data_IF_199069491135
#
_entry.id   IF_199069491135
#
_cell.length_a   1.000
_cell.length_b   1.000
_cell.length_c   1.000
_cell.angle_alpha   90.00
_cell.angle_beta   90.00
_cell.angle_gamma   90.00
#
_symmetry.space_group_name_H-M   'P 1'
#
loop_
_entity.id
_entity.type
_entity.pdbx_description
1 polymer ?
#
# COMPACT_ATOMS: atom_id res chain seq x y z
N UNK A 1 45.71 41.55 12.11
CA UNK A 1 45.87 40.29 10.57
C UNK A 1 45.05 39.22 11.19
N UNK A 2 44.31 38.65 9.81
CA UNK A 2 43.13 38.15 10.29
C UNK A 2 42.64 36.70 10.63
N UNK A 3 42.04 36.20 11.58
CA UNK A 3 41.40 35.52 11.91
C UNK A 3 40.86 34.28 11.19
N UNK A 4 40.88 33.56 10.59
CA UNK A 4 40.38 32.82 9.14
C UNK A 4 39.19 31.58 10.26
N UNK A 5 37.78 31.83 10.22
CA UNK A 5 36.90 31.30 10.80
C UNK A 5 36.17 30.28 9.62
N UNK A 6 36.71 28.88 9.87
CA UNK A 6 36.10 28.16 8.53
C UNK A 6 35.03 27.33 9.11
N UNK A 7 33.91 27.69 8.42
CA UNK A 7 33.08 27.64 8.24
C UNK A 7 32.63 26.30 7.82
N UNK A 8 32.84 25.04 8.54
CA UNK A 8 32.12 23.65 8.04
C UNK A 8 30.97 23.62 7.51
N UNK A 9 30.04 24.42 6.75
CA UNK A 9 28.53 23.56 5.90
C UNK A 9 28.68 22.38 5.77
N UNK A 10 28.44 21.34 6.87
CA UNK A 10 27.86 20.26 6.51
C UNK A 10 26.89 20.40 5.88
N UNK A 11 26.82 20.65 4.89
CA UNK A 11 25.45 20.26 3.77
C UNK A 11 25.32 18.53 3.59
N UNK A 12 24.39 18.48 4.74
CA UNK A 12 23.63 16.64 4.97
C UNK A 12 22.95 16.89 3.92
N UNK A 13 23.24 16.20 2.81
CA UNK A 13 22.35 15.64 1.60
C UNK A 13 21.50 15.08 2.61
N UNK A 14 20.43 15.06 2.23
CA UNK A 14 19.02 14.32 2.86
C UNK A 14 19.09 12.93 1.31
N UNK A 15 19.71 12.11 2.26
CA UNK A 15 19.23 10.45 1.79
C UNK A 15 17.70 10.55 1.40
N UNK A 16 17.36 10.75 0.33
CA UNK A 16 15.89 10.66 -0.25
C UNK A 16 15.91 8.80 -0.49
N UNK A 17 15.63 8.35 0.26
CA UNK A 17 15.52 7.09 0.94
C UNK A 17 14.52 6.81 1.65
N UNK A 18 13.21 5.96 1.28
CA UNK A 18 12.37 5.93 1.95
C UNK A 18 12.66 4.09 2.66
N UNK A 19 11.55 4.01 3.56
CA UNK A 19 11.86 2.41 4.64
C UNK A 19 11.01 2.01 4.81
N UNK A 20 11.04 0.65 3.96
CA UNK A 20 10.17 -0.29 3.86
C UNK A 20 10.46 -1.11 5.43
N UNK A 21 9.37 -1.46 6.34
CA UNK A 21 8.76 -2.53 7.61
C UNK A 21 9.75 -2.07 8.50
N UNK A 22 10.92 -0.66 8.53
CA UNK A 22 11.57 -0.07 8.85
C UNK A 22 13.13 -0.61 8.90
N UNK A 23 12.88 -2.10 8.09
CA UNK A 23 14.38 -2.43 7.69
C UNK A 23 14.85 -2.70 6.41
N UNK A 24 14.13 -2.03 5.40
CA UNK A 24 15.09 -2.24 4.14
C UNK A 24 15.04 -0.70 3.56
N UNK A 25 16.13 -0.16 2.63
CA UNK A 25 15.80 1.30 2.14
C UNK A 25 15.47 1.25 0.95
N UNK A 26 14.52 1.80 0.32
CA UNK A 26 13.92 1.89 -1.22
C UNK A 26 13.75 3.37 -1.18
N UNK A 27 13.63 3.87 -2.82
CA UNK A 27 13.16 5.04 -3.75
C UNK A 27 11.44 5.07 -3.66
N UNK A 28 10.89 6.51 -3.18
CA UNK A 28 9.40 6.39 -3.84
C UNK A 28 9.34 6.53 -5.19
N UNK A 29 8.85 5.65 -5.35
CA UNK A 29 8.33 5.40 -7.11
C UNK A 29 6.85 6.15 -7.21
N UNK A 30 6.95 6.95 -8.27
CA UNK A 30 6.34 8.14 -8.72
C UNK A 30 5.60 7.66 -10.65
N UNK A 31 6.46 6.34 -10.91
CA UNK A 31 5.70 5.88 -12.08
C UNK A 31 4.70 5.59 -12.42
N UNK A 32 4.32 5.28 -10.90
CA UNK A 32 2.90 3.97 -11.49
C UNK A 32 1.53 4.91 -10.47
N UNK A 33 1.70 6.40 -10.46
CA UNK A 33 0.97 7.34 -9.98
C UNK A 33 0.30 8.16 -11.59
N UNK A 34 -0.93 8.60 -11.48
CA UNK A 34 -1.70 9.02 -12.20
C UNK A 34 -2.12 10.28 -11.73
N UNK A 35 -1.74 11.34 -12.54
CA UNK A 35 -1.87 12.65 -11.73
C UNK A 35 -3.67 13.20 -12.19
N UNK A 36 -3.33 14.18 -11.00
CA UNK A 36 -5.39 14.27 -11.24
C UNK A 36 -6.08 15.14 -12.32
N UNK A 37 -5.00 15.12 -13.47
CA UNK A 37 -5.44 15.76 -14.62
C UNK A 37 -5.37 14.65 -15.67
N UNK A 38 -4.91 13.28 -15.69
CA UNK A 38 -4.56 12.15 -16.35
C UNK A 38 -5.67 11.61 -17.03
N UNK A 39 -6.08 11.48 -18.51
CA UNK A 39 -6.58 10.79 -19.36
C UNK A 39 -6.91 9.11 -19.37
N UNK A 40 -7.99 9.08 -19.23
CA UNK A 40 -8.18 7.36 -18.88
C UNK A 40 -7.28 6.50 -19.66
N UNK A 41 -6.75 7.26 -21.01
CA UNK A 41 -5.76 6.32 -21.46
C UNK A 41 -4.32 6.29 -20.17
N UNK A 42 -3.83 7.54 -20.07
CA UNK A 42 -2.88 7.82 -18.92
C UNK A 42 -3.08 6.66 -17.77
N UNK A 43 -4.20 7.00 -16.93
CA UNK A 43 -4.56 5.81 -15.97
C UNK A 43 -4.37 4.17 -16.63
N UNK A 44 -4.90 4.01 -17.83
CA UNK A 44 -4.59 2.52 -18.31
C UNK A 44 -3.36 2.08 -18.75
N UNK A 45 -2.65 3.05 -18.71
CA UNK A 45 -1.00 2.64 -19.08
C UNK A 45 -0.20 2.73 -18.01
N UNK A 46 -1.19 3.54 -16.63
CA UNK A 46 -0.06 3.75 -15.28
C UNK A 46 -0.58 2.13 -14.95
N UNK A 47 -1.99 1.69 -15.10
CA UNK A 47 -2.00 0.30 -14.37
C UNK A 47 -1.67 -0.85 -15.28
N UNK A 48 -1.55 -0.92 -16.45
CA UNK A 48 -0.85 -1.86 -16.87
C UNK A 48 0.60 -1.97 -16.70
N UNK A 49 0.96 -0.85 -16.29
CA UNK A 49 3.10 -0.50 -15.69
C UNK A 49 2.78 -1.82 -14.59
N UNK A 50 1.82 -1.09 -13.48
CA UNK A 50 1.43 -1.92 -12.12
C UNK A 50 1.81 -3.78 -11.98
N UNK A 51 0.93 -3.78 -13.40
CA UNK A 51 0.07 -4.93 -13.22
C UNK A 51 1.58 -5.78 -13.97
N UNK A 52 2.35 -5.59 -14.76
CA UNK A 52 4.14 -5.62 -15.56
C UNK A 52 4.76 -5.77 -14.43
N UNK A 53 4.67 -4.87 -13.80
CA UNK A 53 6.09 -4.88 -12.89
C UNK A 53 5.93 -4.89 -11.74
N UNK A 54 4.42 -5.21 -10.71
CA UNK A 54 3.98 -6.09 -9.82
C UNK A 54 3.00 -6.42 -10.01
N UNK A 55 2.83 -7.87 -10.89
CA UNK A 55 2.01 -8.74 -10.86
C UNK A 55 0.96 -9.11 -9.58
N UNK A 56 1.64 -8.89 -8.41
CA UNK A 56 1.08 -9.52 -7.25
C UNK A 56 0.60 -8.51 -6.83
N UNK A 57 1.22 -7.11 -6.19
CA UNK A 57 0.81 -6.59 -5.59
C UNK A 57 0.16 -5.11 -6.12
N UNK A 58 0.34 -4.73 -6.93
CA UNK A 58 0.12 -4.08 -7.81
C UNK A 58 -1.56 -3.59 -8.16
N UNK A 59 -2.14 -4.45 -8.04
CA UNK A 59 -3.52 -4.43 -8.00
C UNK A 59 -4.41 -3.58 -6.42
N UNK A 60 -2.98 -3.67 -5.40
CA UNK A 60 -3.65 -3.31 -4.14
C UNK A 60 -3.26 -1.86 -3.78
N UNK A 61 -1.87 -1.59 -4.68
CA UNK A 61 -1.06 -0.32 -4.42
C UNK A 61 -0.89 0.92 -5.39
N UNK A 62 -2.14 0.47 -6.28
CA UNK A 62 -2.27 1.58 -7.59
C UNK A 62 -2.39 3.16 -7.41
N UNK A 63 -2.83 3.87 -5.94
CA UNK A 63 -3.17 4.49 -5.58
C UNK A 63 -2.70 5.75 -5.04
N UNK A 64 -1.18 5.23 -5.11
CA UNK A 64 -0.32 6.44 -4.13
C UNK A 64 1.15 5.85 -4.88
N UNK A 65 2.03 6.85 -4.10
CA UNK A 65 3.43 6.45 -4.69
C UNK A 65 3.76 5.96 -3.61
N UNK A 66 4.48 4.52 -4.00
CA UNK A 66 4.67 3.78 -3.22
C UNK A 66 6.17 3.46 -3.03
N UNK A 67 7.01 3.08 -1.68
CA UNK A 67 8.62 2.84 -1.67
C UNK A 67 8.78 1.70 -1.92
N UNK A 68 9.70 1.63 -2.73
CA UNK A 68 10.21 0.27 -3.39
C UNK A 68 11.47 0.01 -3.36
N UNK A 69 11.88 -1.12 -3.97
CA UNK A 69 13.66 -1.31 -3.68
C UNK A 69 13.96 -0.55 -4.38
N UNK A 70 15.53 -0.28 -4.42
CA UNK A 70 16.38 1.01 -5.13
C UNK A 70 17.15 -0.22 -5.08
N UNK A 71 18.05 0.27 -6.12
CA UNK A 71 19.97 -0.50 -6.79
C UNK A 71 20.54 -0.20 -6.22
N UNK A 72 21.39 -0.90 -5.08
CA UNK A 72 22.17 -0.20 -4.00
C UNK A 72 23.46 -0.15 -5.19
N UNK A 73 23.58 0.78 -5.52
CA UNK A 73 24.64 1.55 -5.81
C UNK A 73 24.46 3.45 -5.11
N UNK A 74 25.80 3.12 -4.62
CA UNK A 74 26.36 4.25 -4.00
C UNK A 74 27.13 5.26 -5.14
N UNK A 75 26.30 5.56 -6.36
CA UNK A 75 26.89 6.52 -7.50
C UNK A 75 25.94 7.64 -6.85
N UNK A 76 26.21 8.66 -6.36
CA UNK A 76 25.78 9.76 -6.22
C UNK A 76 25.01 10.59 -6.87
N UNK A 77 24.44 10.76 -7.48
CA UNK A 77 23.33 10.79 -8.26
C UNK A 77 22.85 11.89 -7.68
N UNK A 78 23.14 13.39 -8.30
CA UNK A 78 22.55 14.41 -8.17
C UNK A 78 20.57 14.56 -8.02
N UNK A 79 20.51 15.14 -7.03
CA UNK A 79 18.71 14.34 -6.67
C UNK A 79 18.19 15.27 -7.45
N UNK A 80 18.23 15.87 -8.66
CA UNK A 80 17.71 16.62 -9.75
C UNK A 80 17.44 15.42 -10.88
N UNK A 81 18.72 14.69 -11.04
CA UNK A 81 18.54 13.40 -12.14
C UNK A 81 17.41 12.37 -11.43
N UNK A 82 16.27 12.42 -11.31
CA UNK A 82 14.86 11.70 -11.90
C UNK A 82 14.81 10.61 -10.67
N UNK A 83 13.83 10.32 -10.01
CA UNK A 83 13.07 9.39 -8.97
C UNK A 83 13.02 7.73 -9.35
N UNK A 84 13.34 8.00 -10.94
CA UNK A 84 13.18 6.71 -11.23
C UNK A 84 14.44 6.38 -12.47
N UNK A 85 15.74 7.07 -11.93
CA UNK A 85 16.89 6.52 -11.92
C UNK A 85 17.69 5.30 -11.31
N UNK A 86 17.12 5.12 -9.78
CA UNK A 86 17.54 4.74 -8.70
C UNK A 86 16.51 2.99 -8.54
N UNK A 87 15.33 3.20 -9.37
CA UNK A 87 14.45 1.98 -9.11
C UNK A 87 15.05 0.77 -9.81
N UNK A 88 15.39 -0.22 -8.98
CA UNK A 88 15.97 -1.33 -9.94
C UNK A 88 14.66 -2.49 -10.23
N UNK A 89 14.41 -2.20 -11.46
CA UNK A 89 12.93 -3.01 -11.85
C UNK A 89 13.09 -4.51 -11.77
N UNK A 90 14.34 -5.17 -11.58
CA UNK A 90 14.30 -6.81 -10.99
C UNK A 90 14.33 -6.99 -9.50
N UNK A 91 14.66 -6.05 -8.42
CA UNK A 91 14.48 -6.11 -7.41
C UNK A 91 13.03 -5.69 -6.85
N UNK A 92 12.39 -4.95 -7.69
CA UNK A 92 10.87 -4.64 -7.30
C UNK A 92 10.03 -6.18 -7.53
N UNK A 93 10.45 -6.18 -8.67
CA UNK A 93 9.66 -7.55 -9.43
C UNK A 93 10.13 -9.22 -8.53
N UNK A 94 11.39 -9.09 -7.85
CA UNK A 94 11.74 -10.01 -7.15
C UNK A 94 11.10 -9.49 -5.45
N UNK A 95 10.90 -8.50 -4.94
CA UNK A 95 10.13 -7.80 -4.19
C UNK A 95 8.56 -8.83 -4.16
N UNK A 96 8.21 -8.41 -4.98
CA UNK A 96 6.55 -8.49 -5.48
C UNK A 96 6.42 -9.68 -5.22
N UNK A 97 7.19 -11.05 -5.80
CA UNK A 97 7.70 -12.15 -6.12
C UNK A 97 7.49 -12.84 -4.85
N UNK A 98 8.60 -12.08 -3.76
CA UNK A 98 8.70 -13.13 -2.56
C UNK A 98 7.30 -12.65 -1.75
N UNK A 99 6.68 -11.90 -1.58
CA UNK A 99 5.55 -10.89 -0.79
C UNK A 99 4.41 -11.94 -1.88
N UNK A 100 4.16 -12.65 -2.72
CA UNK A 100 3.54 -13.57 -3.22
C UNK A 100 3.64 -14.64 -2.57
N UNK A 101 4.52 -15.06 -2.40
CA UNK A 101 5.18 -16.70 -2.10
C UNK A 101 4.97 -16.60 -0.49
N UNK A 102 5.41 -15.75 0.26
CA UNK A 102 4.76 -15.87 1.78
C UNK A 102 3.41 -15.18 2.11
N UNK A 103 2.48 -14.63 1.32
CA UNK A 103 1.44 -14.67 1.55
C UNK A 103 0.72 -15.82 1.14
N UNK A 104 1.24 -16.62 -0.38
CA UNK A 104 0.11 -17.74 -0.46
C UNK A 104 0.79 -19.00 0.55
N UNK A 105 1.95 -19.19 1.00
CA UNK A 105 2.30 -19.79 1.79
C UNK A 105 1.57 -19.38 3.26
N UNK A 106 1.22 -18.36 4.18
CA UNK A 106 0.61 -18.18 4.82
C UNK A 106 -0.87 -18.57 4.99
N UNK A 107 -1.13 -18.80 3.72
CA UNK A 107 -3.13 -18.52 3.16
C UNK A 107 -3.12 -19.99 3.33
N UNK A 108 -2.18 -20.99 2.76
CA UNK A 108 -2.09 -22.53 2.33
C UNK A 108 -1.75 -22.86 3.82
N UNK A 109 -1.48 -22.21 4.55
CA UNK A 109 -0.74 -23.01 5.95
C UNK A 109 -2.16 -22.97 6.99
N UNK A 110 -2.82 -21.65 7.11
CA UNK A 110 -3.83 -21.54 7.57
C UNK A 110 -4.96 -22.48 7.29
N UNK A 111 -4.99 -22.54 6.01
CA UNK A 111 -6.10 -23.60 5.32
C UNK A 111 -6.44 -24.98 5.95
N UNK A 112 -4.56 -25.12 5.76
CA UNK A 112 -4.45 -27.03 6.53
C UNK A 112 -4.66 -26.61 7.98
N UNK A 113 -4.10 -26.13 8.33
CA UNK A 113 -4.55 -25.73 10.01
C UNK A 113 -5.89 -25.85 10.38
N UNK A 114 -6.91 -24.91 9.60
CA UNK A 114 -8.50 -24.77 9.69
C UNK A 114 -8.82 -26.26 9.13
N UNK A 115 -8.85 -26.90 8.42
CA UNK A 115 -8.50 -28.43 7.91
C UNK A 115 -8.75 -29.22 9.02
N UNK A 116 -7.81 -29.09 9.71
CA UNK A 116 -7.51 -30.00 10.38
C UNK A 116 -8.53 -29.97 12.34
N UNK A 117 -8.57 -28.77 11.97
CA UNK A 117 -9.45 -27.98 13.33
C UNK A 117 -10.93 -28.08 13.51
N UNK A 118 -11.06 -28.44 11.71
CA UNK A 118 -12.32 -28.78 11.95
C UNK A 118 -13.51 -27.39 11.71
N UNK A 119 -14.81 -27.96 11.21
CA UNK A 119 -16.12 -26.66 10.43
C UNK A 119 -16.22 -25.18 11.59
N UNK A 120 -15.22 -25.43 12.80
CA UNK A 120 -15.61 -24.32 13.68
C UNK A 120 -15.34 -22.85 13.42
N UNK A 121 -13.48 -22.74 12.18
CA UNK A 121 -12.88 -21.67 12.36
C UNK A 121 -12.57 -21.90 10.47
N UNK A 122 -13.08 -21.98 9.64
CA UNK A 122 -12.73 -21.69 8.11
C UNK A 122 -12.83 -20.39 7.69
N UNK A 123 -12.09 -19.65 8.14
CA UNK A 123 -11.61 -18.26 7.79
C UNK A 123 -10.88 -17.95 6.72
N UNK A 124 -10.29 -19.08 6.75
CA UNK A 124 -9.35 -18.68 5.19
C UNK A 124 -9.37 -19.99 3.72
N UNK A 125 -9.99 -21.28 4.80
CA UNK A 125 -10.53 -21.63 3.53
C UNK A 125 -11.59 -21.90 2.28
N UNK A 126 -12.25 -21.00 2.77
CA UNK A 126 -13.53 -20.69 2.30
C UNK A 126 -14.19 -19.04 2.25
N UNK A 127 -13.21 -18.35 1.99
CA UNK A 127 -13.53 -16.59 2.59
C UNK A 127 -12.48 -15.97 1.26
N UNK A 128 -12.73 -15.62 0.60
CA UNK A 128 -12.00 -15.43 -0.57
C UNK A 128 -11.69 -13.83 -0.31
N UNK A 129 -12.65 -13.32 0.12
CA UNK A 129 -12.47 -11.65 0.76
C UNK A 129 -10.92 -11.78 1.81
N UNK A 130 -11.51 -12.72 2.33
CA UNK A 130 -10.26 -12.61 3.60
C UNK A 130 -8.75 -12.99 2.87
N UNK A 131 -8.50 -14.09 2.00
CA UNK A 131 -7.45 -13.74 1.29
C UNK A 131 -6.71 -12.54 0.73
N UNK A 132 -8.42 -12.18 0.11
CA UNK A 132 -7.78 -11.04 -0.68
C UNK A 132 -7.43 -9.78 -0.42
N UNK A 133 -8.05 -10.01 1.59
CA UNK A 133 -7.70 -8.52 2.40
C UNK A 133 -6.35 -9.22 3.06
N UNK A 134 -6.26 -9.97 3.32
CA UNK A 134 -4.52 -10.38 3.61
C UNK A 134 -3.52 -10.19 2.88
N UNK A 135 -3.64 -10.31 1.44
CA UNK A 135 -2.88 -10.28 0.16
C UNK A 135 -2.57 -8.19 -0.11
N UNK A 136 -3.79 -8.56 0.46
CA UNK A 136 -3.36 -6.24 0.16
C UNK A 136 -2.97 -6.00 1.60
N UNK A 137 -3.08 -6.67 2.65
CA UNK A 137 -3.00 -5.85 3.87
C UNK A 137 -1.00 -5.99 3.63
N UNK A 138 -0.57 -7.58 3.12
CA UNK A 138 0.60 -7.58 3.03
C UNK A 138 1.50 -6.81 1.95
N UNK A 139 0.94 -6.24 0.56
CA UNK A 139 1.06 -5.59 0.01
C UNK A 139 1.61 -4.18 0.46
N UNK A 140 0.47 -3.53 1.33
CA UNK A 140 0.87 -2.26 1.76
C UNK A 140 2.09 -2.24 2.76
N UNK A 141 1.36 -2.92 3.74
CA UNK A 141 2.89 -3.30 4.36
C UNK A 141 4.44 -3.22 3.77
N UNK A 142 4.62 -3.99 2.68
CA UNK A 142 5.71 -4.46 1.61
C UNK A 142 6.06 -3.16 0.85
N UNK A 143 5.18 -2.46 0.00
CA UNK A 143 5.13 -0.99 -0.39
C UNK A 143 4.37 0.01 0.27
N UNK A 144 5.17 0.40 1.65
CA UNK A 144 3.97 1.31 1.73
C UNK A 144 4.00 2.84 1.37
N UNK A 145 2.75 3.71 0.94
CA UNK A 145 3.28 5.01 0.44
C UNK A 145 3.90 5.95 1.02
N UNK A 146 4.81 6.54 0.20
CA UNK A 146 5.44 7.76 0.51
C UNK A 146 4.68 8.96 1.09
N UNK A 147 5.06 9.82 1.68
CA UNK A 147 4.70 11.14 1.91
C UNK A 147 5.35 12.28 0.77
N UNK A 148 5.09 13.91 1.14
CA UNK A 148 5.76 14.40 0.18
C UNK A 148 7.15 14.81 0.39
N UNK A 149 7.85 14.47 1.58
CA UNK A 149 9.16 14.76 1.99
C UNK A 149 9.92 13.53 1.43
N UNK A 150 9.22 12.62 1.30
CA UNK A 150 9.93 10.86 0.59
C UNK A 150 9.76 9.71 1.58
N UNK A 151 9.74 9.94 2.72
CA UNK A 151 9.47 9.34 4.26
C UNK A 151 7.92 8.12 3.45
N UNK A 152 8.05 7.00 4.23
CA UNK A 152 7.54 6.23 4.36
C UNK A 152 6.64 6.19 5.50
N UNK A 153 5.10 6.10 5.22
CA UNK A 153 4.05 6.03 5.93
C UNK A 153 3.56 4.73 6.90
N UNK A 154 3.11 4.94 8.13
CA UNK A 154 2.95 3.45 8.43
C UNK A 154 1.83 3.23 8.06
N UNK A 155 1.24 1.87 8.38
CA UNK A 155 -0.08 1.60 8.28
C UNK A 155 -0.91 1.84 8.81
N UNK A 156 -1.76 2.05 7.80
CA UNK A 156 -3.32 2.71 8.71
C UNK A 156 -4.33 1.44 9.33
N UNK A 157 -4.65 1.86 11.11
CA UNK A 157 -5.24 1.29 11.34
C UNK A 157 -6.17 0.48 10.87
N UNK A 158 -7.54 0.81 9.62
CA UNK A 158 -8.28 0.61 8.97
C UNK A 158 -8.43 -0.51 8.27
N UNK A 159 -6.80 -0.61 7.84
CA UNK A 159 -5.89 -2.04 7.10
C UNK A 159 -6.12 -2.90 7.93
N UNK A 160 -5.66 -2.81 9.22
CA UNK A 160 -5.47 -3.89 10.34
C UNK A 160 -7.31 -4.18 10.78
N UNK A 161 -7.54 -3.84 10.60
CA UNK A 161 -9.49 -3.56 11.08
C UNK A 161 -10.02 -4.47 9.87
N UNK A 162 -10.09 -4.05 8.95
CA UNK A 162 -10.59 -4.50 7.88
C UNK A 162 -10.10 -6.28 7.50
N UNK A 163 -8.70 -6.45 7.61
CA UNK A 163 -7.85 -7.73 7.82
C UNK A 163 -8.92 -8.58 8.56
N UNK A 164 -8.65 -8.29 9.71
CA UNK A 164 -9.35 -8.69 10.99
C UNK A 164 -11.01 -9.09 10.60
N UNK A 165 -11.15 -8.23 10.82
CA UNK A 165 -13.06 -7.92 10.30
C UNK A 165 -13.54 -9.19 9.17
N UNK A 166 -13.24 -8.60 7.80
CA UNK A 166 -13.23 -10.07 7.21
C UNK A 166 -13.29 -11.07 7.23
N UNK A 167 -11.83 -11.46 7.57
CA UNK A 167 -11.18 -12.73 8.41
C UNK A 167 -12.03 -13.37 9.01
N UNK A 168 -13.32 -12.55 9.93
CA UNK A 168 -13.87 -13.25 11.27
C UNK A 168 -13.06 -13.39 12.31
N UNK A 169 -11.95 -12.64 12.65
CA UNK A 169 -11.34 -12.73 13.97
C UNK A 169 -12.28 -12.39 15.07
N UNK A 170 -11.98 -12.61 16.18
CA UNK A 170 -12.99 -12.16 17.40
C UNK A 170 -12.06 -10.78 17.88
N UNK A 171 -12.74 -9.44 18.09
CA UNK A 171 -12.43 -8.12 18.54
C UNK A 171 -11.23 -8.12 19.40
N UNK A 172 -11.21 -8.98 19.85
CA UNK A 172 -10.51 -9.30 20.94
C UNK A 172 -8.78 -9.62 21.48
N UNK A 173 -8.76 -10.25 20.03
CA UNK A 173 -7.69 -10.18 19.45
C UNK A 173 -6.87 -9.05 18.16
N UNK A 174 -7.50 -8.55 18.03
CA UNK A 174 -7.55 -7.17 17.00
C UNK A 174 -6.61 -6.75 17.99
N UNK A 175 -5.18 -6.11 17.17
CA UNK A 175 -4.11 -5.19 17.78
C UNK A 175 -3.57 -4.35 16.65
N UNK A 176 -4.72 -3.83 16.65
CA UNK A 176 -4.87 -2.87 15.57
C UNK A 176 -4.62 -0.92 16.22
N UNK A 177 -4.36 -0.89 17.68
CA UNK A 177 -4.69 0.53 17.99
C UNK A 177 -2.80 0.77 18.15
N UNK A 178 -3.16 2.29 17.68
CA UNK A 178 -1.51 2.85 18.04
C UNK A 178 -0.94 2.86 18.81
N UNK A 179 -1.66 2.69 20.23
CA UNK A 179 -0.42 2.08 21.39
C UNK A 179 -0.13 1.13 22.09
N UNK A 180 0.05 -0.11 21.31
CA UNK A 180 0.20 -1.24 21.93
C UNK A 180 1.97 -1.11 22.15
N UNK A 181 2.23 0.04 22.51
CA UNK A 181 3.71 -0.12 21.86
C UNK A 181 4.14 0.77 23.31
N UNK A 182 3.68 0.55 24.35
CA UNK A 182 4.38 1.39 25.86
C UNK A 182 5.45 0.24 26.12
N UNK A 183 5.64 -0.66 25.38
CA UNK A 183 6.40 -2.30 25.78
C UNK A 183 6.64 -2.52 27.73
N UNK A 184 6.00 -1.58 28.13
CA UNK A 184 5.76 -2.37 29.64
C UNK A 184 4.23 -3.32 29.81
N UNK A 185 3.81 -3.77 28.84
CA UNK A 185 3.15 -5.14 28.57
C UNK A 185 4.82 -6.46 28.66
N UNK A 186 4.28 -7.39 29.67
CA UNK A 186 5.66 -8.23 30.10
C UNK A 186 6.13 -9.39 28.28
N UNK A 187 4.74 -9.00 27.61
CA UNK A 187 5.13 -9.90 26.33
C UNK A 187 5.57 -8.72 25.35
N UNK A 188 7.19 -8.88 25.04
CA UNK A 188 7.32 -7.71 23.71
C UNK A 188 7.19 -8.23 22.67
N UNK A 189 6.17 -8.09 22.21
CA UNK A 189 5.62 -8.93 21.31
C UNK A 189 5.48 -7.36 19.76
N UNK A 190 6.33 -6.99 19.80
CA UNK A 190 6.66 -6.56 18.19
C UNK A 190 6.75 -6.73 17.48
N UNK A 191 6.94 -7.97 17.25
CA UNK A 191 7.45 -9.61 16.50
C UNK A 191 5.96 -9.87 16.06
N UNK A 192 4.89 -9.83 16.63
CA UNK A 192 3.80 -10.63 16.17
C UNK A 192 2.74 -10.29 15.55
N UNK A 193 3.14 -8.32 15.31
CA UNK A 193 2.21 -7.81 14.39
C UNK A 193 2.82 -6.98 13.11
N UNK A 194 3.26 -7.18 12.49
CA UNK A 194 3.95 -6.56 11.15
C UNK A 194 3.05 -5.72 10.67
N UNK A 195 3.39 -3.95 10.51
CA UNK A 195 2.79 -2.68 10.45
C UNK A 195 2.71 -1.90 11.70
N UNK A 196 3.00 -2.62 12.97
CA UNK A 196 2.59 -1.52 14.44
C UNK A 196 3.91 -0.47 13.97
N UNK A 197 3.83 0.43 14.71
CA UNK A 197 2.38 0.94 15.17
C UNK A 197 1.13 1.52 13.54
N UNK A 198 0.27 1.35 14.18
CA UNK A 198 -0.37 1.62 13.42
C UNK A 198 -1.65 3.11 13.37
N UNK A 199 -1.99 3.45 12.43
CA UNK A 199 -1.83 5.62 12.42
C UNK A 199 -3.50 5.48 11.58
N UNK A 200 -4.74 6.34 12.69
CA UNK A 200 -5.52 6.43 12.19
C UNK A 200 -5.49 7.64 10.65
N UNK A 201 -6.33 7.58 9.91
CA UNK A 201 -7.26 8.13 8.63
C UNK A 201 -7.11 9.59 9.47
N UNK A 202 -6.42 10.69 9.13
CA UNK A 202 -6.89 12.11 9.43
C UNK A 202 -7.40 12.88 8.35
N UNK A 203 -8.31 13.40 8.20
CA UNK A 203 -9.24 14.70 7.60
C UNK A 203 -8.29 16.00 7.85
N UNK A 204 -8.63 17.08 6.92
CA UNK A 204 -8.35 18.58 7.01
C UNK A 204 -10.05 19.09 7.46
N UNK A 205 -9.63 20.26 8.17
CA UNK A 205 -11.68 21.05 8.61
C UNK A 205 -11.97 21.22 7.55
N UNK A 206 -11.89 20.88 6.32
CA UNK A 206 -12.85 20.82 5.05
C UNK A 206 -13.38 19.24 4.55
N UNK A 207 -12.82 18.46 5.55
CA UNK A 207 -13.39 17.11 5.45
C UNK A 207 -12.55 16.53 4.33
N UNK A 208 -11.06 16.98 3.71
CA UNK A 208 -10.32 16.36 2.60
C UNK A 208 -9.54 15.28 3.35
N UNK A 209 -9.24 14.26 2.99
CA UNK A 209 -8.11 13.20 3.66
C UNK A 209 -6.89 13.45 3.46
N UNK A 210 -6.24 12.85 4.48
CA UNK A 210 -4.69 13.49 4.28
C UNK A 210 -3.87 12.07 4.56
N UNK A 211 -2.91 12.29 3.82
CA UNK A 211 -1.75 11.02 3.74
C UNK A 211 -0.88 10.97 4.74
N UNK A 212 -1.62 10.27 6.33
CA UNK A 212 -1.00 9.66 6.94
C UNK A 212 -0.04 8.71 7.21
N UNK A 213 -1.05 7.52 7.01
CA UNK A 213 -0.61 6.53 6.63
C UNK A 213 -0.72 5.57 5.48
N UNK A 214 -0.52 4.36 5.48
CA UNK A 214 -0.84 3.47 4.09
C UNK A 214 -2.30 2.31 4.64
N UNK A 215 -3.35 2.21 3.64
CA UNK A 215 -3.29 3.24 2.56
C UNK A 215 -4.00 4.04 3.05
N UNK A 216 -3.53 5.53 2.57
CA UNK A 216 -4.43 6.60 3.19
C UNK A 216 -5.76 6.23 2.12
N UNK A 217 -7.38 7.12 2.51
CA UNK A 217 -8.08 7.63 2.37
C UNK A 217 -7.98 8.28 0.77
N UNK A 218 -6.61 9.36 1.14
CA UNK A 218 -6.36 10.80 -0.54
C UNK A 218 -5.84 9.64 -1.50
N UNK A 219 -6.36 9.43 -2.46
CA UNK A 219 -6.35 9.08 -3.52
C UNK A 219 -7.20 8.05 -3.95
N UNK A 220 -7.65 6.82 -2.84
CA UNK A 220 -8.95 5.95 -3.23
C UNK A 220 -9.90 6.21 -3.98
N UNK A 221 -10.00 7.44 -4.24
CA UNK A 221 -11.48 8.04 -5.13
C UNK A 221 -11.23 7.52 -6.49
N UNK A 222 -9.95 7.01 -7.40
CA UNK A 222 -10.14 6.72 -8.85
C UNK A 222 -10.42 5.40 -9.20
N UNK A 223 -10.41 4.52 -8.55
CA UNK A 223 -10.76 2.96 -8.90
C UNK A 223 -12.22 2.68 -9.05
N UNK A 224 -13.06 3.29 -8.12
CA UNK A 224 -14.50 2.89 -8.10
C UNK A 224 -14.64 3.38 -9.40
N UNK A 225 -14.69 2.57 -10.95
CA UNK A 225 -15.29 2.42 -11.83
C UNK A 225 -17.07 2.40 -11.51
N UNK A 226 -17.58 3.41 -11.63
CA UNK A 226 -19.16 3.86 -11.69
C UNK A 226 -19.62 3.19 -12.76
N UNK A 227 -19.60 1.71 -13.01
CA UNK A 227 -20.56 1.20 -14.20
C UNK A 227 -21.80 1.58 -14.02
N UNK A 228 -22.20 2.70 -13.73
CA UNK A 228 -23.66 3.56 -14.15
C UNK A 228 -24.02 2.94 -15.33
N UNK A 229 -25.04 1.76 -15.46
CA UNK A 229 -25.80 1.03 -16.57
C UNK A 229 -26.79 1.95 -16.87
N UNK A 230 -26.53 2.96 -17.60
CA UNK A 230 -27.93 3.91 -17.86
C UNK A 230 -27.99 3.04 -19.67
N UNK A 231 -28.27 2.17 -19.91
CA UNK A 231 -28.40 1.31 -21.43
C UNK A 231 -29.49 0.59 -21.26
N UNK A 232 -31.12 0.81 -20.43
CA UNK A 232 -32.33 -0.10 -20.57
C UNK A 232 -33.30 0.52 -20.73
N UNK A 233 -33.32 2.09 -20.70
CA UNK A 233 -34.51 2.98 -20.63
C UNK A 233 -35.09 3.27 -21.93
N UNK A 234 -34.04 3.35 -22.94
CA UNK A 234 -34.18 4.20 -24.64
C UNK A 234 -35.03 3.52 -25.42
N UNK A 235 -34.22 1.71 -24.82
CA UNK A 235 -34.63 0.84 -26.22
C UNK A 235 -36.39 0.66 -26.28
N UNK A 236 -37.10 1.03 -25.08
CA UNK A 236 -38.19 0.67 -24.60
C UNK A 236 -39.02 1.63 -25.35
N UNK A 237 -39.13 2.68 -25.00
CA UNK A 237 -39.59 3.85 -25.30
C UNK A 237 -39.84 4.10 -27.10
N UNK A 238 -38.59 3.64 -27.89
CA UNK A 238 -38.74 3.88 -29.25
C UNK A 238 -39.72 2.60 -29.99
N UNK A 239 -39.53 1.68 -28.92
CA UNK A 239 -40.93 -0.04 -29.21
C UNK A 239 -41.99 0.62 -29.39
N UNK A 240 -42.20 1.43 -28.12
CA UNK A 240 -43.83 1.91 -28.01
C UNK A 240 -44.27 3.24 -28.95
N UNK A 241 -43.51 3.47 -30.16
CA UNK A 241 -44.02 4.75 -30.80
C UNK A 241 -43.90 4.25 -32.14
N UNK A 242 -43.05 2.96 -32.67
CA UNK A 242 -43.70 2.20 -33.78
C UNK A 242 -44.19 1.39 -33.39
N UNK A 243 -45.55 0.71 -32.68
CA UNK A 243 -46.66 0.13 -32.87
C UNK A 243 -48.11 0.90 -32.79
N UNK A 244 -47.76 2.19 -32.76
CA UNK A 244 -49.32 2.65 -32.95
C UNK A 244 -48.64 3.90 -34.13
#
# INVERSE_FOLDING_TARGET
>A
MIKLLILSLAVIARASACMIQNTDSGVCSYKYLTTSQATLEQIEAAKGRWESDMPFCGRYINSYPACVPSSSTLRSVPEWISSDANEDLNAIREKDRWVQQETDATIAERIEQERILGKKHYRYFRNKDCQDAYAAYTCWLNFPRCDEFQETLPLCQSACDNMFRVCGFEQDVWRCDEDIVDGNDEWNMRAFFPGQPFRKNEFERGGEPKAVCTPSIRGAASTFGVSLVINAGVASLVLLFLLQ
#
